data_IF_994561113665
#
_entry.id   IF_994561113665
#
_cell.length_a   1.000
_cell.length_b   1.000
_cell.length_c   1.000
_cell.angle_alpha   90.00
_cell.angle_beta   90.00
_cell.angle_gamma   90.00
#
_symmetry.space_group_name_H-M   'P 1'
#
loop_
_entity.id
_entity.type
_entity.pdbx_description
1 polymer ?
#
# COMPACT_ATOMS: atom_id res chain seq x y z
N UNK A 1 -9.55 -18.36 -2.37
CA UNK A 1 -8.85 -17.75 -0.78
C UNK A 1 -10.36 -17.70 0.38
N UNK A 2 -11.76 -17.95 -0.33
CA UNK A 2 -12.60 -18.06 0.69
C UNK A 2 -12.96 -19.42 0.98
N UNK A 3 -12.50 -20.54 0.28
CA UNK A 3 -12.58 -21.53 1.13
C UNK A 3 -11.59 -22.36 1.88
N UNK A 4 -10.39 -21.67 1.73
CA UNK A 4 -8.98 -22.46 2.75
C UNK A 4 -9.64 -21.18 4.28
N UNK A 5 -9.97 -19.76 3.58
CA UNK A 5 -10.57 -19.34 5.24
C UNK A 5 -11.23 -19.50 6.02
N UNK A 6 -12.48 -20.92 5.17
CA UNK A 6 -13.77 -21.03 5.98
C UNK A 6 -13.26 -22.46 6.34
N UNK A 7 -12.45 -23.44 5.95
CA UNK A 7 -11.90 -24.37 6.08
C UNK A 7 -10.83 -24.48 7.08
N UNK A 8 -10.13 -23.67 6.98
CA UNK A 8 -8.99 -23.05 7.62
C UNK A 8 -8.79 -22.19 8.61
N UNK A 9 -9.19 -21.44 8.76
CA UNK A 9 -9.59 -20.24 9.53
C UNK A 9 -7.94 -19.37 8.90
N UNK A 10 -8.71 -18.08 9.10
CA UNK A 10 -7.28 -17.31 8.93
C UNK A 10 -6.07 -16.71 9.71
N UNK A 11 -4.50 -17.06 9.38
CA UNK A 11 -3.66 -17.07 10.29
C UNK A 11 -3.59 -15.45 10.63
N UNK A 12 -2.90 -14.88 11.66
CA UNK A 12 -2.54 -14.08 12.04
C UNK A 12 -1.06 -14.11 12.96
N UNK A 13 -0.43 -12.83 13.31
CA UNK A 13 0.33 -12.84 14.31
C UNK A 13 -0.06 -12.99 15.69
N UNK A 14 0.00 -13.58 16.24
CA UNK A 14 -0.31 -13.78 18.20
C UNK A 14 -0.52 -12.52 18.60
N UNK A 15 0.94 -11.84 18.51
CA UNK A 15 1.19 -10.37 19.48
C UNK A 15 1.77 -9.45 18.19
N UNK A 16 1.93 -8.24 18.45
CA UNK A 16 2.63 -7.10 17.49
C UNK A 16 2.10 -7.60 16.58
N UNK A 17 1.01 -7.51 16.28
CA UNK A 17 0.06 -6.56 14.87
C UNK A 17 0.65 -7.40 13.63
N UNK A 18 0.38 -6.90 11.89
CA UNK A 18 0.58 -7.82 10.97
C UNK A 18 2.44 -7.53 10.57
N UNK A 19 2.96 -6.31 11.53
CA UNK A 19 4.66 -6.07 11.35
C UNK A 19 4.68 -6.91 11.54
N UNK A 20 4.58 -8.33 12.22
CA UNK A 20 5.48 -9.41 12.44
C UNK A 20 6.06 -9.87 11.34
N UNK A 21 5.16 -10.02 10.51
CA UNK A 21 5.37 -10.60 9.14
C UNK A 21 6.60 -10.36 8.06
N UNK A 22 6.22 -8.67 8.92
CA UNK A 22 8.00 -8.16 7.98
C UNK A 22 9.22 -8.54 8.34
N UNK A 23 9.15 -8.05 9.85
CA UNK A 23 9.84 -8.61 10.71
C UNK A 23 10.51 -9.95 10.32
N UNK A 24 9.89 -10.72 10.67
CA UNK A 24 10.50 -12.40 10.29
C UNK A 24 11.24 -13.16 9.10
N UNK A 25 10.62 -11.98 7.64
CA UNK A 25 10.54 -12.13 6.68
C UNK A 25 12.41 -11.20 6.41
N UNK A 26 12.93 -10.44 7.35
CA UNK A 26 13.69 -9.41 7.36
C UNK A 26 14.40 -10.71 8.14
N UNK A 27 14.15 -11.40 9.36
CA UNK A 27 14.92 -11.99 9.83
C UNK A 27 15.72 -12.67 8.86
N UNK A 28 15.09 -13.93 8.70
CA UNK A 28 14.98 -14.50 7.22
C UNK A 28 15.82 -14.32 6.12
N UNK A 29 15.50 -12.97 6.23
CA UNK A 29 16.73 -12.47 4.95
C UNK A 29 18.11 -12.38 5.27
N UNK A 30 18.47 -11.35 6.76
CA UNK A 30 19.82 -11.62 7.26
C UNK A 30 19.84 -12.89 7.25
N UNK A 31 19.29 -13.99 7.64
CA UNK A 31 20.11 -15.04 8.44
C UNK A 31 21.16 -15.97 6.74
N UNK A 32 20.25 -15.59 5.32
CA UNK A 32 20.72 -16.02 4.30
C UNK A 32 21.46 -14.69 3.25
N UNK A 33 22.04 -13.57 4.44
CA UNK A 33 23.18 -12.69 3.75
C UNK A 33 22.46 -11.78 3.13
N UNK A 34 21.35 -11.56 3.00
CA UNK A 34 20.78 -10.20 2.57
C UNK A 34 21.37 -8.46 3.10
N UNK A 35 21.89 -8.12 2.90
CA UNK A 35 22.08 -6.64 3.62
C UNK A 35 21.06 -5.45 3.02
N UNK A 36 20.48 -4.79 4.21
CA UNK A 36 19.76 -3.87 4.79
C UNK A 36 20.43 -2.78 4.07
N UNK A 37 19.45 -1.45 4.25
CA UNK A 37 20.02 -0.19 3.77
C UNK A 37 18.86 0.84 3.87
N UNK A 38 18.37 1.42 5.00
CA UNK A 38 17.54 2.22 4.89
C UNK A 38 17.99 3.82 4.76
N UNK A 39 17.09 4.69 4.68
CA UNK A 39 17.33 5.66 4.41
C UNK A 39 18.29 6.27 3.10
N UNK A 40 18.18 5.15 2.22
CA UNK A 40 19.06 5.42 0.92
C UNK A 40 17.70 5.22 -0.35
N UNK A 41 18.23 6.40 -0.85
CA UNK A 41 16.92 6.88 -1.80
C UNK A 41 17.59 6.41 -3.14
N UNK A 42 17.17 5.58 -4.34
CA UNK A 42 17.68 5.10 -5.20
C UNK A 42 17.37 6.18 -6.39
N UNK A 43 18.22 7.05 -6.98
CA UNK A 43 17.92 8.32 -8.08
C UNK A 43 18.21 8.18 -9.32
N UNK A 44 18.87 6.39 -9.93
CA UNK A 44 18.79 6.45 -11.16
C UNK A 44 19.03 4.90 -11.50
N UNK A 45 18.92 4.48 -12.43
CA UNK A 45 19.23 2.72 -12.67
C UNK A 45 20.26 3.01 -13.47
N UNK A 46 21.20 2.94 -13.65
CA UNK A 46 22.40 2.81 -14.53
C UNK A 46 22.23 1.82 -15.77
N UNK A 47 22.39 2.14 -16.85
CA UNK A 47 22.02 0.86 -18.13
C UNK A 47 23.33 1.20 -19.02
N UNK A 48 23.77 0.15 -20.02
CA UNK A 48 25.25 -0.12 -20.64
C UNK A 48 24.50 -0.88 -21.16
N UNK A 49 24.40 -0.83 -22.71
CA UNK A 49 24.34 -1.97 -24.23
C UNK A 49 22.46 -3.01 -23.04
N UNK A 50 21.88 -2.03 -23.17
CA UNK A 50 20.30 -2.43 -22.84
C UNK A 50 20.65 -3.42 -21.44
N UNK A 51 21.66 -3.54 -20.51
CA UNK A 51 21.80 -4.03 -19.50
C UNK A 51 21.96 -3.29 -18.25
N UNK A 52 21.33 -3.83 -17.02
CA UNK A 52 21.54 -3.13 -15.94
C UNK A 52 23.10 -3.23 -15.70
N UNK A 53 23.69 -2.30 -15.48
CA UNK A 53 25.13 -2.49 -14.77
C UNK A 53 25.01 -1.37 -13.14
N UNK A 54 23.83 -0.73 -12.95
CA UNK A 54 23.99 -0.85 -11.37
C UNK A 54 23.31 0.43 -11.11
N UNK A 55 23.29 1.11 -9.89
CA UNK A 55 22.45 2.39 -9.69
C UNK A 55 23.02 3.36 -8.69
N UNK A 56 22.36 4.29 -9.12
CA UNK A 56 22.98 5.61 -8.68
C UNK A 56 22.17 5.66 -7.19
N UNK A 57 22.62 5.22 -5.81
CA UNK A 57 21.54 5.71 -4.39
C UNK A 57 22.39 6.77 -3.74
N UNK A 58 21.96 7.61 -3.00
CA UNK A 58 22.08 8.83 -2.42
C UNK A 58 23.78 9.15 -3.03
N UNK A 59 24.11 9.51 -3.93
CA UNK A 59 24.42 10.14 -5.19
C UNK A 59 25.80 8.93 -5.27
N UNK A 60 26.28 8.17 -4.53
CA UNK A 60 27.05 6.92 -4.86
C UNK A 60 26.93 5.87 -5.62
N UNK A 61 27.41 5.56 -6.35
CA UNK A 61 27.32 4.45 -7.71
C UNK A 61 27.25 2.89 -6.41
N UNK A 62 26.39 2.07 -6.81
CA UNK A 62 26.47 0.77 -6.33
C UNK A 62 26.49 0.11 -7.92
N UNK A 63 27.16 -1.10 -8.43
CA UNK A 63 27.44 -1.83 -9.00
C UNK A 63 26.71 -2.96 -9.01
N UNK A 64 25.59 -3.37 -9.74
CA UNK A 64 24.73 -4.74 -9.72
C UNK A 64 24.44 -5.38 -11.20
N UNK A 65 23.91 -6.63 -11.37
CA UNK A 65 23.25 -6.93 -12.64
C UNK A 65 22.32 -7.26 -12.46
N UNK A 66 21.29 -7.15 -12.08
CA UNK A 66 20.16 -7.26 -11.53
C UNK A 66 19.74 -5.73 -10.55
N UNK A 67 18.89 -5.33 -11.21
CA UNK A 67 17.75 -4.52 -10.16
C UNK A 67 16.54 -5.55 -10.47
N UNK A 68 15.72 -5.36 -9.08
CA UNK A 68 14.47 -5.87 -8.93
C UNK A 68 13.62 -4.65 -8.12
N UNK A 69 12.93 -3.92 -8.59
CA UNK A 69 12.06 -2.92 -8.09
C UNK A 69 10.57 -3.72 -7.44
N UNK A 70 11.02 -2.78 -6.17
CA UNK A 70 9.32 -2.92 -5.32
C UNK A 70 9.28 -1.61 -5.43
N UNK A 71 9.24 -0.69 -5.92
CA UNK A 71 8.67 0.51 -5.81
C UNK A 71 7.98 1.15 -6.72
N UNK A 72 7.09 1.94 -6.86
CA UNK A 72 5.81 2.43 -7.87
C UNK A 72 6.09 2.20 -8.61
N UNK A 73 5.68 1.23 -9.76
CA UNK A 73 6.15 0.77 -11.70
C UNK A 73 6.59 2.34 -12.30
N UNK A 74 5.70 2.80 -12.05
CA UNK A 74 5.85 4.40 -12.86
C UNK A 74 7.00 5.16 -12.50
N UNK A 75 7.07 5.21 -11.22
CA UNK A 75 8.07 5.95 -10.66
C UNK A 75 9.42 5.57 -10.38
N UNK A 76 9.15 3.89 -10.37
CA UNK A 76 10.65 3.09 -11.39
C UNK A 76 11.16 3.31 -12.86
N UNK A 77 10.37 3.53 -13.87
CA UNK A 77 10.23 3.95 -15.10
C UNK A 77 10.72 5.59 -15.25
N UNK A 78 10.62 6.53 -13.98
CA UNK A 78 10.92 7.73 -14.07
C UNK A 78 12.82 7.20 -13.76
N UNK A 79 13.61 6.44 -13.05
CA UNK A 79 14.84 6.07 -12.71
C UNK A 79 15.35 5.59 -14.45
N UNK A 80 14.78 5.74 -14.91
CA UNK A 80 15.63 4.97 -16.27
C UNK A 80 15.17 6.31 -17.63
N UNK A 81 16.13 6.20 -18.61
CA UNK A 81 15.78 6.97 -20.00
C UNK A 81 14.77 6.84 -20.19
N UNK A 82 13.82 7.72 -20.99
CA UNK A 82 12.52 7.81 -21.72
C UNK A 82 12.40 6.34 -22.67
N UNK A 83 13.32 6.38 -23.47
CA UNK A 83 13.62 5.42 -24.88
C UNK A 83 13.50 4.15 -24.27
N UNK A 84 14.04 3.60 -23.03
CA UNK A 84 13.74 2.31 -22.56
C UNK A 84 12.81 1.96 -21.59
N UNK A 85 11.99 2.76 -21.33
CA UNK A 85 10.73 2.45 -20.38
C UNK A 85 9.48 1.36 -21.18
N UNK A 86 8.96 0.53 -20.59
CA UNK A 86 8.12 -0.18 -21.26
C UNK A 86 6.78 0.47 -21.29
N UNK A 87 6.43 1.52 -20.75
CA UNK A 87 5.08 2.34 -20.72
C UNK A 87 5.38 3.87 -21.09
N UNK A 88 4.98 4.47 -21.77
CA UNK A 88 4.64 5.54 -21.73
C UNK A 88 4.04 5.88 -20.66
N UNK A 89 4.21 8.00 -20.35
CA UNK A 89 3.09 8.34 -19.87
C UNK A 89 1.15 8.35 -20.14
N UNK A 90 1.24 8.51 -21.19
CA UNK A 90 0.07 8.48 -21.46
C UNK A 90 -0.63 6.64 -21.47
N UNK A 91 -0.19 5.77 -21.60
CA UNK A 91 -0.33 4.73 -20.87
C UNK A 91 -0.97 4.95 -19.02
N UNK A 92 0.12 5.63 -18.25
CA UNK A 92 -0.36 5.58 -16.75
C UNK A 92 -1.83 6.75 -16.53
N UNK A 93 -1.80 7.64 -17.98
CA UNK A 93 -2.87 8.46 -17.45
C UNK A 93 -4.56 8.01 -18.12
N UNK A 94 -4.11 7.30 -18.25
CA UNK A 94 -5.35 5.92 -19.05
C UNK A 94 -5.80 4.77 -18.52
N UNK A 95 -5.05 4.45 -17.39
CA UNK A 95 -5.33 3.39 -16.60
C UNK A 95 -6.22 3.64 -15.68
N UNK A 96 -7.27 2.99 -15.01
CA UNK A 96 -8.19 2.68 -13.56
C UNK A 96 -7.64 2.57 -12.25
N UNK A 97 -7.28 3.77 -11.66
CA UNK A 97 -6.57 3.03 -10.90
C UNK A 97 -7.28 2.65 -9.31
N UNK A 98 -6.97 1.77 -8.58
CA UNK A 98 -7.76 1.60 -7.34
C UNK A 98 -7.84 2.69 -6.54
N UNK A 99 -9.16 2.30 -5.77
CA UNK A 99 -8.55 3.98 -4.77
C UNK A 99 -7.62 3.97 -4.01
N UNK A 100 -7.29 5.06 -3.69
CA UNK A 100 -6.31 5.99 -2.50
C UNK A 100 -7.53 6.14 -1.30
N UNK A 101 -6.54 6.19 -0.32
CA UNK A 101 -6.67 6.24 1.07
C UNK A 101 -6.71 7.57 2.05
N UNK A 102 -7.91 7.85 3.25
CA UNK A 102 -7.67 8.94 3.95
C UNK A 102 -7.47 8.09 5.09
N UNK A 103 -6.35 8.06 5.91
CA UNK A 103 -6.30 7.23 6.68
C UNK A 103 -5.84 7.97 8.24
N UNK A 104 -6.25 7.38 8.81
CA UNK A 104 -6.41 7.84 10.70
C UNK A 104 -5.25 7.01 11.69
N UNK A 105 -4.46 7.22 12.19
CA UNK A 105 -3.88 6.61 13.18
C UNK A 105 -4.05 7.43 14.77
N UNK A 106 -4.89 7.15 15.63
CA UNK A 106 -5.72 7.39 16.46
C UNK A 106 -5.15 6.37 17.79
N UNK A 107 -5.07 7.32 19.16
CA UNK A 107 -4.65 6.54 20.67
C UNK A 107 -5.09 7.53 21.07
N UNK A 108 -6.27 6.31 22.07
CA UNK A 108 -7.65 6.69 22.90
C UNK A 108 -7.02 6.12 24.06
N UNK A 109 -7.08 7.20 25.10
CA UNK A 109 -6.78 7.05 26.67
C UNK A 109 -7.94 6.44 27.81
N UNK A 110 -9.12 5.59 26.66
CA UNK A 110 -9.92 4.57 27.33
C UNK A 110 -9.73 3.65 26.92
N UNK A 111 -10.94 2.41 26.75
CA UNK A 111 -11.51 1.48 25.91
C UNK A 111 -12.79 1.71 25.49
N UNK A 112 -12.98 0.60 24.52
CA UNK A 112 -14.21 0.92 23.89
C UNK A 112 -14.67 -0.28 23.94
N UNK A 113 -15.93 -0.30 24.44
CA UNK A 113 -16.84 -1.72 25.25
C UNK A 113 -17.92 -1.84 23.94
N UNK A 114 -18.33 -0.59 23.19
CA UNK A 114 -19.54 -1.15 22.20
C UNK A 114 -19.01 -1.83 20.48
N UNK A 115 -18.09 -1.52 20.23
CA UNK A 115 -17.09 -1.96 18.77
C UNK A 115 -16.37 -3.00 19.50
N UNK A 116 -16.74 -3.81 17.91
CA UNK A 116 -15.65 -5.19 17.18
C UNK A 116 -14.39 -4.58 16.89
N UNK A 117 -13.19 -5.41 17.09
CA UNK A 117 -11.76 -5.34 16.54
C UNK A 117 -12.26 -4.71 15.08
N UNK A 118 -13.06 -4.89 13.92
CA UNK A 118 -13.22 -5.08 12.86
C UNK A 118 -14.90 -4.40 12.38
N UNK A 119 -14.60 -3.23 12.06
CA UNK A 119 -16.12 -2.90 12.32
C UNK A 119 -16.18 -1.91 10.88
N UNK A 120 -17.37 -2.06 9.93
CA UNK A 120 -17.84 -1.26 8.71
C UNK A 120 -18.78 -1.08 8.70
N UNK A 121 -18.35 0.60 8.58
CA UNK A 121 -19.59 1.75 8.48
C UNK A 121 -20.29 1.76 7.24
N UNK A 122 -21.09 1.05 6.69
CA UNK A 122 -22.01 0.88 5.52
C UNK A 122 -23.27 1.50 5.75
N UNK A 123 -23.83 2.43 6.18
CA UNK A 123 -24.70 3.33 6.66
C UNK A 123 -25.33 4.47 5.56
N UNK A 124 -24.30 4.51 4.42
CA UNK A 124 -24.60 5.27 3.53
C UNK A 124 -24.17 4.62 2.00
N UNK A 125 -25.35 5.35 1.03
CA UNK A 125 -25.05 4.41 -0.38
C UNK A 125 -23.59 4.11 -0.89
N UNK A 126 -23.73 2.60 -0.84
CA UNK A 126 -22.18 2.57 -1.86
C UNK A 126 -21.90 3.02 -2.89
N UNK A 127 -23.08 2.42 -3.71
CA UNK A 127 -22.92 3.47 -5.55
C UNK A 127 -22.56 4.92 -5.21
N UNK A 128 -23.13 5.39 -4.55
CA UNK A 128 -22.62 7.13 -4.51
C UNK A 128 -21.16 6.88 -3.89
N UNK A 129 -20.84 6.33 -3.03
CA UNK A 129 -19.14 6.58 -2.75
C UNK A 129 -18.35 5.94 -3.90
N UNK A 130 -18.69 4.74 -4.66
CA UNK A 130 -17.91 4.31 -5.72
C UNK A 130 -18.25 4.73 -6.99
N UNK A 131 -19.03 5.64 -7.17
CA UNK A 131 -19.16 6.46 -8.10
C UNK A 131 -18.37 7.75 -8.20
N UNK A 132 -18.48 8.17 -6.87
CA UNK A 132 -17.10 9.21 -6.31
C UNK A 132 -15.75 9.10 -6.28
N UNK A 133 -15.70 7.95 -6.35
CA UNK A 133 -14.28 6.97 -6.45
C UNK A 133 -13.89 6.97 -7.91
N UNK A 134 -14.54 6.35 -9.16
CA UNK A 134 -14.37 5.74 -9.83
C UNK A 134 -15.18 6.65 -11.34
N UNK A 135 -16.15 6.72 -10.88
CA UNK A 135 -17.22 8.02 -12.21
C UNK A 135 -16.83 9.19 -12.77
N UNK A 136 -16.71 10.32 -11.35
CA UNK A 136 -16.31 11.41 -10.94
C UNK A 136 -15.75 11.36 -10.07
N UNK A 137 -14.46 11.24 -9.88
CA UNK A 137 -13.59 11.21 -8.80
C UNK A 137 -13.58 12.80 -7.80
N UNK A 138 -14.19 12.59 -6.91
CA UNK A 138 -14.14 13.54 -5.61
C UNK A 138 -14.08 13.13 -4.28
N UNK A 139 -14.04 14.21 -3.13
CA UNK A 139 -14.13 13.55 -2.30
C UNK A 139 -15.44 13.44 -1.55
N UNK A 140 -15.70 12.15 -0.99
CA UNK A 140 -17.05 11.45 -1.12
C UNK A 140 -17.81 12.56 0.05
N UNK A 141 -19.43 12.93 -0.27
CA UNK A 141 -20.34 13.28 0.08
C UNK A 141 -20.45 12.84 2.00
N UNK A 142 -20.18 11.61 1.43
CA UNK A 142 -20.66 10.74 2.76
C UNK A 142 -19.95 9.43 2.89
N UNK A 143 -18.63 9.39 3.01
CA UNK A 143 -17.92 8.63 3.56
C UNK A 143 -18.44 6.89 3.73
N UNK A 144 -18.28 5.84 3.03
CA UNK A 144 -17.61 4.85 3.86
C UNK A 144 -16.83 4.56 4.08
N UNK A 145 -16.64 3.94 5.39
CA UNK A 145 -15.27 3.75 6.07
C UNK A 145 -14.90 2.44 7.09
N UNK A 146 -13.91 2.30 7.55
CA UNK A 146 -13.79 0.86 8.25
C UNK A 146 -12.97 1.37 9.48
N UNK A 147 -13.31 1.08 10.41
CA UNK A 147 -12.30 1.04 11.52
C UNK A 147 -12.26 -0.15 12.39
N UNK A 148 -10.56 -0.05 12.61
CA UNK A 148 -10.04 -0.88 13.34
C UNK A 148 -9.51 -1.02 14.78
N UNK A 149 -9.78 -1.73 15.80
CA UNK A 149 -9.51 -1.48 17.33
C UNK A 149 -8.29 -2.63 17.51
N UNK A 150 -6.84 -2.65 16.98
CA UNK A 150 -6.37 -3.79 17.00
C UNK A 150 -6.10 -4.63 18.80
N UNK A 151 -6.00 -3.50 19.83
CA UNK A 151 -5.92 -3.67 21.00
C UNK A 151 -7.01 -4.21 21.59
N UNK A 152 -8.41 -4.40 21.04
CA UNK A 152 -9.57 -5.21 21.55
C UNK A 152 -8.71 -6.93 21.53
N UNK A 153 -8.02 -7.17 21.12
CA UNK A 153 -7.44 -8.44 20.67
C UNK A 153 -6.13 -9.00 20.80
N UNK A 154 -5.15 -7.75 20.65
CA UNK A 154 -3.87 -7.83 21.30
C UNK A 154 -2.89 -6.48 22.18
N UNK A 155 -3.25 -7.24 23.25
CA UNK A 155 -2.67 -6.15 24.64
C UNK A 155 -1.97 -5.39 24.43
N UNK A 156 -0.56 -6.32 23.45
CA UNK A 156 1.05 -5.57 22.38
C UNK A 156 0.12 -4.24 22.06
N UNK A 157 -0.54 -3.89 21.47
CA UNK A 157 -1.00 -3.13 20.70
C UNK A 157 -0.98 -1.66 20.73
N UNK A 158 -1.46 -1.02 22.72
CA UNK A 158 -1.76 -0.10 23.35
C UNK A 158 -1.52 -0.54 24.74
N UNK A 159 -1.18 1.13 25.41
CA UNK A 159 -0.64 0.78 26.77
C UNK A 159 -1.92 0.29 27.25
N UNK A 160 -1.96 -0.43 28.43
CA UNK A 160 -2.88 -0.91 29.76
C UNK A 160 -3.85 0.84 29.99
N UNK A 161 -5.03 0.48 29.80
CA UNK A 161 -6.82 1.00 29.86
C UNK A 161 -6.38 2.22 28.47
N UNK A 162 -5.78 1.96 27.39
CA UNK A 162 -5.75 2.47 26.45
C UNK A 162 -6.31 1.93 25.40
N UNK A 163 -6.65 2.38 23.97
CA UNK A 163 -7.37 1.82 23.31
C UNK A 163 -6.29 2.80 21.39
N UNK A 164 -6.14 1.20 20.65
CA UNK A 164 -5.54 1.86 19.42
C UNK A 164 -6.69 1.96 18.18
N UNK A 165 -7.08 2.77 17.76
CA UNK A 165 -7.93 2.97 16.42
C UNK A 165 -7.08 3.67 15.39
N UNK A 166 -7.60 2.81 14.34
CA UNK A 166 -7.07 2.89 12.81
C UNK A 166 -8.68 3.31 11.79
N UNK A 167 -8.82 4.20 11.36
CA UNK A 167 -9.95 4.43 10.30
C UNK A 167 -9.19 4.49 9.13
N UNK A 168 -9.84 4.06 8.29
CA UNK A 168 -9.75 3.72 6.83
C UNK A 168 -11.13 4.21 5.89
N UNK A 169 -10.57 5.44 4.87
CA UNK A 169 -11.58 5.91 4.03
C UNK A 169 -11.36 5.52 3.00
N UNK A 170 -12.25 4.86 2.18
CA UNK A 170 -11.56 4.91 0.38
C UNK A 170 -11.89 5.89 -0.24
N UNK A 171 -10.85 6.82 -1.52
CA UNK A 171 -10.79 8.07 -1.52
C UNK A 171 -10.44 7.90 -2.94
N UNK A 172 -11.04 8.52 -4.05
CA UNK A 172 -10.20 8.54 -5.70
C UNK A 172 -8.47 9.17 -5.83
N UNK A 173 -7.90 8.57 -6.14
CA UNK A 173 -6.21 8.85 -5.85
C UNK A 173 -6.74 10.55 -7.17
N UNK A 174 -5.44 10.85 -7.23
CA UNK A 174 -5.20 12.19 -7.52
C UNK A 174 -6.10 13.22 -6.31
N UNK A 175 -6.94 13.08 -5.54
CA UNK A 175 -7.00 14.14 -4.75
C UNK A 175 -6.72 15.24 -4.65
N UNK A 176 -7.05 16.70 -4.36
CA UNK A 176 -6.21 18.03 -3.74
C UNK A 176 -6.21 17.26 -2.23
N UNK A 177 -4.94 17.18 -1.56
CA UNK A 177 -5.31 17.03 0.08
C UNK A 177 -4.78 17.94 0.61
N UNK A 178 -5.07 18.46 2.12
CA UNK A 178 -4.83 19.54 2.45
C UNK A 178 -5.20 19.12 4.31
N UNK A 179 -4.68 19.36 5.29
CA UNK A 179 -5.07 19.29 6.58
C UNK A 179 -6.28 20.04 6.63
N UNK A 180 -7.15 21.05 6.18
CA UNK A 180 -8.57 21.29 6.69
C UNK A 180 -9.20 20.23 6.13
N UNK A 181 -9.20 19.24 5.25
CA UNK A 181 -9.72 18.20 4.49
C UNK A 181 -10.09 17.13 5.41
N UNK A 182 -8.78 16.98 5.65
CA UNK A 182 -8.45 15.65 6.53
C UNK A 182 -9.67 15.90 7.96
N UNK A 183 -8.84 17.05 8.98
CA UNK A 183 -10.17 17.31 9.77
C UNK A 183 -11.45 17.52 9.63
N UNK A 184 -12.12 17.73 8.59
CA UNK A 184 -13.54 17.65 8.17
C UNK A 184 -13.81 16.12 7.92
N UNK A 185 -12.95 15.33 7.57
CA UNK A 185 -13.39 13.90 7.61
C UNK A 185 -12.98 13.35 8.44
N UNK A 186 -12.16 13.77 9.14
CA UNK A 186 -11.99 13.01 10.72
C UNK A 186 -12.97 13.54 11.88
N UNK A 187 -13.63 14.61 11.77
CA UNK A 187 -14.82 14.75 12.52
C UNK A 187 -16.15 14.69 12.26
N UNK A 188 -16.71 14.04 10.58
CA UNK A 188 -17.51 13.43 10.24
C UNK A 188 -17.46 11.93 10.86
N UNK A 189 -16.18 11.20 10.60
CA UNK A 189 -16.45 9.90 10.99
C UNK A 189 -16.48 9.59 12.24
N UNK A 190 -15.47 10.30 13.05
CA UNK A 190 -15.48 10.29 14.77
C UNK A 190 -17.15 10.26 14.97
N UNK A 191 -18.04 11.72 14.27
CA UNK A 191 -19.53 11.71 14.71
C UNK A 191 -20.31 10.24 14.67
N UNK A 192 -19.96 9.95 13.49
CA UNK A 192 -20.39 8.71 13.14
C UNK A 192 -20.06 7.36 13.89
N UNK A 193 -19.00 7.35 14.56
CA UNK A 193 -18.40 6.05 15.46
C UNK A 193 -19.31 6.76 16.95
N UNK A 194 -19.07 8.05 17.22
CA UNK A 194 -19.54 7.87 18.68
C UNK A 194 -21.31 7.75 18.96
N UNK A 195 -21.91 8.57 17.26
CA UNK A 195 -23.57 8.11 17.53
C UNK A 195 -23.55 6.48 17.66
N UNK A 196 -23.11 5.52 16.88
CA UNK A 196 -23.31 3.64 17.04
C UNK A 196 -22.76 3.32 18.31
N UNK A 197 -21.42 4.14 18.91
CA UNK A 197 -21.04 3.59 20.09
C UNK A 197 -21.92 3.80 21.05
N UNK A 198 -22.56 4.80 20.77
CA UNK A 198 -23.40 5.68 22.08
C UNK A 198 -22.51 6.27 23.45
N UNK A 199 -21.00 6.41 22.89
CA UNK A 199 -20.60 6.50 23.54
C UNK A 199 -19.08 8.33 23.35
N UNK A 200 -18.50 9.20 23.58
CA UNK A 200 -17.70 10.07 23.28
C UNK A 200 -16.47 9.65 23.38
N UNK A 201 -15.80 9.80 22.18
CA UNK A 201 -14.16 9.14 21.81
C UNK A 201 -13.27 10.13 21.22
N UNK A 202 -13.83 11.26 20.68
CA UNK A 202 -13.42 12.49 19.94
C UNK A 202 -12.44 13.34 21.87
N UNK A 203 -12.51 13.10 22.91
CA UNK A 203 -12.50 13.33 24.15
C UNK A 203 -11.58 13.01 24.59
N UNK A 204 -11.26 12.10 24.31
CA UNK A 204 -10.37 10.30 24.73
C UNK A 204 -9.00 10.76 23.89
N UNK A 205 -8.94 11.43 22.68
CA UNK A 205 -7.62 11.28 21.52
C UNK A 205 -6.22 11.53 22.49
N UNK A 206 -5.45 11.29 22.74
CA UNK A 206 -4.31 11.72 22.76
C UNK A 206 -3.15 11.28 21.62
N UNK A 207 -3.46 10.94 21.00
CA UNK A 207 -2.32 10.53 19.58
C UNK A 207 -3.09 10.73 18.75
N UNK A 208 -2.83 11.20 17.57
CA UNK A 208 -3.36 11.96 16.45
C UNK A 208 -2.59 11.47 15.22
N UNK A 209 -2.44 11.08 13.64
CA UNK A 209 -1.93 11.06 12.71
C UNK A 209 -2.63 10.91 11.59
N UNK A 210 -2.62 11.71 10.45
CA UNK A 210 -3.03 11.33 9.35
C UNK A 210 -2.32 10.67 8.32
N UNK A 211 -2.88 9.95 7.22
CA UNK A 211 -1.82 10.20 5.52
C UNK A 211 -2.96 9.90 4.88
N UNK A 212 -2.82 10.30 3.88
CA UNK A 212 -3.14 10.36 2.53
C UNK A 212 -2.78 10.94 1.20
N UNK A 213 -3.36 11.42 0.39
CA UNK A 213 -2.74 11.27 -1.20
C UNK A 213 -1.18 11.91 -1.27
N UNK A 214 -0.73 12.95 -0.65
CA UNK A 214 0.06 13.80 -0.62
C UNK A 214 1.17 12.93 0.04
N UNK A 215 1.31 12.35 0.99
CA UNK A 215 1.79 11.14 1.81
C UNK A 215 2.57 9.93 1.32
N UNK A 216 1.08 9.37 0.53
CA UNK A 216 1.38 8.24 -0.63
C UNK A 216 2.52 8.82 -2.00
N UNK A 217 2.28 9.66 -2.47
CA UNK A 217 3.33 10.60 -3.40
C UNK A 217 4.17 10.60 -2.61
N UNK A 218 4.51 11.51 -1.55
CA UNK A 218 5.82 11.55 -0.87
C UNK A 218 6.86 10.38 -0.47
N UNK A 219 5.94 9.79 0.42
CA UNK A 219 6.84 8.54 1.07
C UNK A 219 7.11 7.32 0.47
N UNK A 220 5.99 7.02 -0.44
CA UNK A 220 6.11 5.76 -1.20
C UNK A 220 6.20 6.16 -2.86
N UNK A 221 6.05 7.51 -3.10
CA UNK A 221 6.43 7.58 -4.81
C UNK A 221 5.20 7.64 -5.70
N UNK A 222 4.40 6.82 -5.03
CA UNK A 222 3.23 6.69 -5.78
C UNK A 222 2.43 7.69 -6.59
N UNK A 223 2.01 6.90 -7.86
CA UNK A 223 1.86 7.58 -9.02
C UNK A 223 0.28 8.04 -9.01
N UNK A 224 0.09 9.02 -9.07
CA UNK A 224 -1.54 9.93 -8.53
C UNK A 224 -1.66 9.68 -6.83
N UNK A 225 -1.09 9.36 -6.14
CA UNK A 225 -0.76 9.07 -4.70
C UNK A 225 -1.80 7.81 -4.33
N UNK A 226 -2.24 6.39 -5.35
CA UNK A 226 -3.04 5.45 -5.36
C UNK A 226 -2.22 4.56 -4.23
N UNK A 227 -3.17 3.48 -3.49
CA UNK A 227 -3.15 3.19 -2.12
C UNK A 227 -2.88 1.59 -2.76
N UNK A 228 -3.69 1.50 -3.87
CA UNK A 228 -3.89 -0.23 -4.14
C UNK A 228 -3.38 0.03 -5.49
N UNK A 229 -2.88 0.48 -6.44
CA UNK A 229 -2.22 0.08 -7.34
C UNK A 229 -3.50 0.21 -8.76
N UNK A 230 -3.43 -0.67 -10.03
CA UNK A 230 -4.50 -0.19 -10.94
C UNK A 230 -5.90 -1.17 -10.27
N UNK A 231 -6.97 -0.67 -10.84
CA UNK A 231 -8.19 -1.28 -10.43
C UNK A 231 -8.37 -2.47 -11.15
N UNK A 232 -9.33 -3.72 -10.68
CA UNK A 232 -9.35 -5.01 -11.07
C UNK A 232 -10.24 -4.94 -12.47
N UNK A 233 -10.23 -4.10 -13.77
CA UNK A 233 -11.01 -4.11 -14.60
C UNK A 233 -10.59 -5.38 -15.44
N UNK A 234 -11.68 -6.04 -16.19
CA UNK A 234 -11.53 -7.41 -16.75
C UNK A 234 -10.12 -6.74 -18.08
N UNK A 235 -9.70 -5.45 -18.55
CA UNK A 235 -8.48 -5.15 -19.21
C UNK A 235 -7.51 -4.64 -18.36
N UNK A 236 -7.16 -4.89 -16.79
CA UNK A 236 -6.20 -4.93 -15.97
C UNK A 236 -5.78 -5.53 -14.97
N UNK A 237 -6.60 -6.88 -15.71
CA UNK A 237 -5.96 -7.88 -14.51
C UNK A 237 -5.44 -8.81 -15.29
N UNK A 238 -4.72 -9.77 -14.26
CA UNK A 238 -4.42 -11.37 -15.19
C UNK A 238 -2.67 -10.70 -16.19
N UNK A 239 -3.17 -11.28 -17.08
CA UNK A 239 -1.44 -11.22 -18.28
C UNK A 239 -2.37 -9.79 -19.06
N UNK A 240 -3.08 -8.74 -18.14
CA UNK A 240 -3.07 -7.87 -18.79
C UNK A 240 -2.65 -6.28 -17.68
N UNK A 241 -1.55 -6.92 -16.56
CA UNK A 241 -0.71 -6.29 -15.88
C UNK A 241 0.43 -5.81 -16.24
N UNK A 242 0.86 -4.77 -15.60
CA UNK A 242 2.39 -4.57 -16.35
C UNK A 242 3.32 -5.77 -16.11
N UNK A 243 4.49 -5.84 -16.81
CA UNK A 243 5.29 -6.91 -17.15
C UNK A 243 6.30 -6.64 -16.07
N UNK A 244 6.22 -7.96 -15.36
CA UNK A 244 7.73 -8.40 -14.44
C UNK A 244 8.91 -8.21 -14.61
N UNK A 245 8.84 -8.08 -16.24
CA UNK A 245 10.70 -8.08 -16.38
C UNK A 245 10.16 -6.80 -17.80
N UNK A 246 11.51 -5.97 -17.77
CA UNK A 246 11.70 -5.18 -18.80
C UNK A 246 11.32 -5.56 -19.86
N UNK A 247 11.04 -5.22 -21.46
CA UNK A 247 10.82 -5.19 -22.34
C UNK A 247 12.49 -5.18 -22.67
N UNK A 248 12.88 -4.17 -22.51
CA UNK A 248 14.05 -3.25 -23.41
C UNK A 248 15.36 -3.29 -22.29
N UNK A 249 15.59 -4.11 -21.41
CA UNK A 249 16.69 -3.60 -20.53
C UNK A 249 17.00 -5.09 -19.62
N UNK A 250 17.78 -5.88 -20.13
CA UNK A 250 18.25 -6.90 -19.09
C UNK A 250 18.68 -6.85 -17.55
N UNK A 251 18.20 -7.60 -16.85
CA UNK A 251 18.21 -7.23 -15.73
C UNK A 251 17.51 -6.33 -14.79
N UNK A 252 16.61 -5.99 -15.24
CA UNK A 252 15.64 -5.29 -14.65
C UNK A 252 14.26 -5.55 -14.92
N UNK A 253 13.81 -5.73 -13.23
CA UNK A 253 12.79 -6.60 -12.84
C UNK A 253 11.32 -5.38 -11.83
N UNK A 254 10.45 -6.09 -11.74
CA UNK A 254 9.70 -5.18 -10.96
C UNK A 254 8.45 -6.11 -10.32
N UNK A 255 8.34 -5.72 -9.01
CA UNK A 255 7.36 -6.83 -8.24
C UNK A 255 6.62 -5.95 -7.40
N UNK A 256 5.38 -6.37 -6.39
CA UNK A 256 4.58 -5.40 -5.85
C UNK A 256 2.90 -5.54 -6.55
N UNK A 257 2.09 -4.31 -5.99
CA UNK A 257 1.06 -4.23 -6.39
C UNK A 257 0.76 -3.99 -7.64
N UNK A 258 1.08 -3.24 -8.06
CA UNK A 258 1.18 -2.73 -9.86
C UNK A 258 1.66 -3.90 -11.07
N UNK A 259 1.91 -5.04 -10.41
CA UNK A 259 2.41 -6.30 -11.23
C UNK A 259 1.39 -7.12 -10.41
N UNK A 260 1.52 -8.49 -11.62
CA UNK A 260 1.03 -9.84 -10.82
C UNK A 260 0.90 -10.75 -10.13
N UNK A 261 0.00 -10.72 -8.70
CA UNK A 261 -1.25 -11.00 -8.86
C UNK A 261 -2.05 -9.81 -8.64
N UNK A 262 -1.31 -8.55 -7.83
CA UNK A 262 -1.83 -7.52 -7.55
C UNK A 262 -2.01 -7.12 -5.97
N UNK A 263 -2.40 -6.45 -5.66
CA UNK A 263 -2.21 -5.46 -4.40
C UNK A 263 -3.12 -6.82 -3.11
N UNK A 264 -2.30 -5.96 -2.22
CA UNK A 264 -2.21 -7.15 -0.89
C UNK A 264 -1.09 -7.60 0.04
N UNK A 265 -1.36 -8.02 0.88
CA UNK A 265 0.12 -9.01 1.60
C UNK A 265 0.41 -10.47 1.14
N UNK A 266 -0.64 -11.16 0.95
CA UNK A 266 -0.56 -12.65 0.12
C UNK A 266 -0.37 -12.24 -1.28
N UNK A 267 -0.60 -11.13 -2.50
CA UNK A 267 -0.51 -11.35 -3.31
C UNK A 267 1.01 -10.52 -3.18
N UNK A 268 1.51 -9.48 -3.08
CA UNK A 268 2.83 -9.16 -2.65
C UNK A 268 4.07 -10.29 -2.74
N UNK A 269 3.50 -11.36 -1.52
CA UNK A 269 4.70 -12.35 -1.39
C UNK A 269 4.36 -13.39 -3.08
N UNK A 270 3.68 -13.36 -3.21
CA UNK A 270 3.54 -14.27 -4.76
C UNK A 270 3.77 -13.66 -5.76
N UNK A 271 3.94 -12.19 -5.68
CA UNK A 271 4.74 -11.62 -6.69
C UNK A 271 6.18 -11.57 -6.51
N UNK A 272 6.53 -11.56 -5.53
CA UNK A 272 8.21 -11.57 -5.07
C UNK A 272 8.26 -13.13 -5.15
N UNK A 273 7.58 -14.21 -5.17
CA UNK A 273 8.05 -15.63 -5.79
C UNK A 273 8.05 -15.77 -7.33
N UNK A 274 6.80 -15.22 -7.75
CA UNK A 274 6.67 -15.30 -9.03
C UNK A 274 7.74 -14.41 -9.98
N UNK A 275 8.67 -13.23 -9.89
CA UNK A 275 9.45 -12.66 -10.19
C UNK A 275 11.18 -13.37 -9.64
N UNK A 276 11.21 -13.93 -8.23
CA UNK A 276 12.52 -14.68 -8.56
C UNK A 276 12.76 -15.86 -8.93
N UNK A 277 11.37 -16.49 -9.53
CA UNK A 277 12.07 -17.41 -10.30
C UNK A 277 11.83 -17.12 -11.67
N UNK A 278 11.48 -16.20 -12.55
CA UNK A 278 11.98 -15.48 -13.40
C UNK A 278 13.13 -15.05 -13.67
N UNK A 279 13.46 -14.15 -12.12
CA UNK A 279 15.63 -14.18 -12.29
C UNK A 279 16.10 -15.25 -12.61
N UNK A 280 16.05 -16.17 -11.68
CA UNK A 280 16.65 -17.50 -11.75
C UNK A 280 16.61 -18.40 -13.22
N UNK A 281 15.33 -18.12 -13.64
CA UNK A 281 15.58 -18.49 -15.39
C UNK A 281 16.28 -17.60 -16.17
N UNK A 282 16.63 -16.46 -16.18
CA UNK A 282 17.36 -15.59 -17.11
C UNK A 282 18.46 -15.65 -16.53
N UNK A 283 19.14 -16.37 -15.26
CA UNK A 283 20.75 -15.86 -14.66
C UNK A 283 20.54 -17.25 -14.15
N UNK A 284 20.72 -18.60 -14.90
CA UNK A 284 20.84 -19.80 -13.94
C UNK A 284 22.19 -20.11 -13.38
N UNK A 285 23.11 -19.33 -13.95
CA UNK A 285 24.40 -19.49 -13.56
C UNK A 285 24.85 -18.82 -12.37
N UNK A 286 24.29 -17.63 -11.33
CA UNK A 286 24.69 -16.36 -10.59
C UNK A 286 23.53 -17.06 -9.30
#
# INVERSE_FOLDING_TARGET
>A
MNHADFGLGTWFPEKGGMYRVVESMVELAKEVGVKFKSDCQVDKILIQDKKVVGVIANGKNLSCDIVLSGADYNHTEQLIPKNYRNYSSSYWDKKVFAPSSLLFYIGLDKKIEKLSHHNLFFDVSFDKHASEIYDNPQWPESPLFYVNFPSITDNDMAPEGCENCFILIPIAPDLKDNKEIRNKYLNIVLKRIEDIAGEKISENIIYKKSFCVNDFISEYNSYKGNAYGLANTLFQTSIFKPKIKSKKIKGLYFTGQLTVPGPGVPPSLISGKIVSKTIMQDFPNQ
#
